data_IF_896228623950
#
_entry.id   IF_896228623950
#
_cell.length_a   1.000
_cell.length_b   1.000
_cell.length_c   1.000
_cell.angle_alpha   90.00
_cell.angle_beta   90.00
_cell.angle_gamma   90.00
#
_symmetry.space_group_name_H-M   'P 1'
#
loop_
_entity.id
_entity.type
_entity.pdbx_description
1 polymer ?
#
# COMPACT_ATOMS: atom_id res chain seq x y z
N UNK A 1 62.74 -28.55 12.08
CA UNK A 1 62.94 -28.74 10.86
C UNK A 1 61.62 -28.29 9.95
N UNK A 2 62.05 -27.52 8.75
CA UNK A 2 60.71 -27.09 8.02
C UNK A 2 59.66 -26.19 8.33
N UNK A 3 59.65 -24.69 8.09
CA UNK A 3 59.60 -23.76 7.19
C UNK A 3 58.18 -23.99 6.20
N UNK A 4 57.09 -23.13 6.10
CA UNK A 4 56.08 -22.44 5.55
C UNK A 4 55.96 -21.42 5.38
N UNK A 5 55.88 -20.83 4.25
CA UNK A 5 55.77 -19.28 3.46
C UNK A 5 54.75 -18.92 4.44
N UNK A 6 55.17 -17.33 3.61
CA UNK A 6 54.61 -15.80 3.90
C UNK A 6 53.42 -16.16 2.48
N UNK A 7 52.30 -15.62 2.76
CA UNK A 7 51.12 -14.79 1.40
C UNK A 7 52.04 -13.73 0.92
N UNK A 8 51.82 -12.85 -0.04
CA UNK A 8 52.08 -11.34 -0.33
C UNK A 8 51.06 -10.66 0.02
N UNK A 9 51.44 -9.52 0.10
CA UNK A 9 50.72 -8.49 0.30
C UNK A 9 49.82 -7.59 -1.08
N UNK A 10 49.21 -7.27 -1.17
CA UNK A 10 48.38 -6.24 -1.82
C UNK A 10 48.74 -4.82 -1.58
N UNK A 11 49.21 -4.02 -2.26
CA UNK A 11 49.26 -2.71 -2.27
C UNK A 11 48.54 -1.93 -2.80
N UNK A 12 47.87 -1.03 -2.16
CA UNK A 12 46.68 0.09 -2.28
C UNK A 12 47.72 1.28 -3.05
N UNK A 13 47.71 1.83 -3.89
CA UNK A 13 47.95 2.90 -4.71
C UNK A 13 46.95 3.99 -5.08
N UNK A 14 47.00 5.44 -4.48
CA UNK A 14 45.81 6.05 -4.72
C UNK A 14 45.70 6.51 -6.01
N UNK A 15 44.91 6.95 -6.89
CA UNK A 15 45.04 7.65 -7.95
C UNK A 15 44.02 9.47 -8.06
N UNK A 16 44.71 10.43 -7.92
CA UNK A 16 43.87 11.46 -8.22
C UNK A 16 42.64 11.72 -9.25
N UNK A 17 42.15 12.65 -8.90
CA UNK A 17 41.27 13.45 -9.68
C UNK A 17 41.74 13.78 -11.33
N UNK A 18 40.97 13.80 -12.17
CA UNK A 18 41.54 15.33 -13.41
C UNK A 18 40.26 14.79 -14.14
N UNK A 19 39.02 16.22 -14.33
CA UNK A 19 38.48 16.44 -15.52
C UNK A 19 38.64 16.53 -16.45
N UNK A 20 37.81 16.29 -17.35
CA UNK A 20 37.44 16.54 -18.74
C UNK A 20 37.07 15.70 -19.26
N UNK A 21 35.94 16.32 -20.40
CA UNK A 21 35.60 16.58 -22.13
C UNK A 21 34.37 15.78 -22.43
N UNK A 22 33.15 15.86 -22.72
CA UNK A 22 32.50 15.11 -23.47
C UNK A 22 32.93 14.70 -24.82
N UNK A 23 32.59 13.74 -25.03
CA UNK A 23 32.31 13.15 -26.49
C UNK A 23 31.45 11.72 -27.01
N UNK A 24 30.08 12.80 -27.72
CA UNK A 24 29.31 12.03 -28.45
C UNK A 24 29.49 10.74 -29.43
N UNK A 25 29.78 9.81 -29.04
CA UNK A 25 29.57 8.56 -30.39
C UNK A 25 28.23 8.27 -30.49
N UNK A 26 27.80 9.19 -31.90
CA UNK A 26 26.93 8.26 -32.57
C UNK A 26 26.78 7.31 -33.22
N UNK A 27 25.95 5.99 -32.70
CA UNK A 27 26.64 4.45 -33.35
C UNK A 27 24.73 4.48 -34.47
N UNK A 28 24.85 4.17 -35.24
CA UNK A 28 24.24 3.79 -36.48
C UNK A 28 23.80 2.15 -36.43
N UNK A 29 22.96 1.56 -35.60
CA UNK A 29 22.83 0.22 -35.91
C UNK A 29 21.65 -0.18 -36.99
N UNK A 30 22.44 -1.22 -38.02
CA UNK A 30 21.44 -1.59 -39.23
C UNK A 30 20.48 -2.74 -38.67
N UNK A 31 19.51 -2.83 -39.41
CA UNK A 31 18.51 -3.37 -39.08
C UNK A 31 18.46 -4.57 -38.99
N UNK A 32 17.94 -5.71 -38.35
CA UNK A 32 18.05 -7.26 -38.25
C UNK A 32 16.86 -7.48 -37.32
N UNK A 33 15.79 -7.96 -38.06
CA UNK A 33 14.26 -8.85 -37.52
C UNK A 33 14.34 -9.75 -36.26
N UNK A 34 13.85 -9.95 -35.45
CA UNK A 34 13.10 -10.51 -34.59
C UNK A 34 12.38 -10.25 -33.36
N UNK A 35 10.89 -10.47 -33.82
CA UNK A 35 10.05 -10.08 -32.30
C UNK A 35 10.64 -10.65 -30.60
N UNK A 36 10.66 -10.25 -30.01
CA UNK A 36 10.89 -10.70 -28.39
C UNK A 36 9.69 -9.83 -27.75
N UNK A 37 8.79 -10.94 -27.77
CA UNK A 37 7.76 -10.55 -26.63
C UNK A 37 8.37 -10.20 -25.26
N UNK A 38 8.76 -8.82 -25.09
CA UNK A 38 8.74 -8.19 -24.33
C UNK A 38 7.44 -8.30 -23.17
N UNK A 39 7.80 -8.70 -22.25
CA UNK A 39 6.49 -8.15 -20.87
C UNK A 39 6.64 -7.31 -20.26
N UNK A 40 5.68 -6.43 -20.92
CA UNK A 40 5.75 -4.90 -20.32
C UNK A 40 5.24 -4.93 -18.77
N UNK A 41 5.90 -4.73 -17.73
CA UNK A 41 5.28 -4.57 -16.80
C UNK A 41 4.40 -3.26 -16.71
N UNK A 42 3.15 -2.87 -16.74
CA UNK A 42 2.39 -2.22 -16.90
C UNK A 42 2.52 -1.67 -15.60
N UNK A 43 3.64 -0.24 -15.46
CA UNK A 43 3.36 0.63 -14.92
C UNK A 43 2.17 1.62 -14.55
N UNK A 44 1.23 1.20 -13.77
CA UNK A 44 0.00 2.20 -13.47
C UNK A 44 0.34 3.27 -13.29
N UNK A 45 1.12 4.64 -13.54
CA UNK A 45 1.03 5.93 -13.44
C UNK A 45 -0.58 6.33 -13.27
N UNK A 46 -0.85 6.28 -12.78
CA UNK A 46 -2.39 7.23 -12.21
C UNK A 46 -1.81 8.30 -12.93
N UNK A 47 -2.65 9.08 -14.26
CA UNK A 47 -2.07 9.83 -15.20
C UNK A 47 -2.33 11.32 -14.03
N UNK A 48 -1.32 11.82 -14.00
CA UNK A 48 -0.98 13.27 -13.07
C UNK A 48 -1.54 14.49 -13.92
N UNK A 49 -2.64 15.00 -13.48
CA UNK A 49 -2.75 16.32 -14.12
C UNK A 49 -1.96 16.77 -13.89
N UNK A 50 -1.34 17.82 -15.03
CA UNK A 50 -0.44 18.47 -14.83
C UNK A 50 -0.57 20.10 -13.57
N UNK A 51 -0.10 19.94 -12.85
CA UNK A 51 -0.48 20.88 -11.74
C UNK A 51 -0.92 20.96 -10.42
N UNK A 52 -1.53 19.48 -10.10
CA UNK A 52 -1.37 18.60 -8.83
C UNK A 52 -0.38 18.30 -7.94
N UNK A 53 -0.22 18.49 -6.81
CA UNK A 53 0.83 17.97 -5.81
C UNK A 53 0.25 16.20 -5.88
N UNK A 54 1.59 15.67 -6.06
CA UNK A 54 1.10 14.39 -6.07
C UNK A 54 0.83 13.84 -4.63
N UNK A 55 -0.41 13.63 -4.05
CA UNK A 55 -1.12 13.58 -2.99
C UNK A 55 -1.02 11.81 -2.41
N UNK A 56 0.02 12.01 -1.84
CA UNK A 56 -0.08 10.19 -1.19
C UNK A 56 -0.97 9.94 -0.42
N UNK A 57 -1.61 8.48 -0.28
CA UNK A 57 -2.21 8.08 1.04
C UNK A 57 -1.15 6.78 1.39
N UNK A 58 -0.72 7.33 2.93
CA UNK A 58 0.30 6.20 3.17
C UNK A 58 -0.21 5.42 4.58
N UNK A 59 0.18 3.97 4.24
CA UNK A 59 -0.83 2.91 5.20
C UNK A 59 0.38 2.26 5.98
N UNK A 60 0.48 1.55 7.46
CA UNK A 60 1.35 0.46 7.53
C UNK A 60 0.31 -0.19 8.50
N UNK A 61 0.41 -1.34 8.46
CA UNK A 61 -0.17 -2.45 9.47
C UNK A 61 0.32 -3.31 10.71
N UNK A 62 -0.06 -3.22 11.90
CA UNK A 62 0.88 -4.04 13.24
C UNK A 62 0.20 -5.91 12.57
N UNK A 63 0.82 -6.90 12.36
CA UNK A 63 0.53 -7.95 11.48
C UNK A 63 1.28 -8.82 13.15
N UNK A 64 0.36 -9.94 13.35
CA UNK A 64 0.63 -10.69 14.50
C UNK A 64 2.27 -11.80 13.90
N UNK A 65 2.85 -11.36 15.14
CA UNK A 65 4.28 -12.26 15.41
C UNK A 65 5.25 -11.15 14.16
N UNK A 66 4.61 -10.46 13.42
CA UNK A 66 5.12 -9.61 12.78
C UNK A 66 6.21 -8.11 13.29
N UNK A 67 4.94 -7.66 14.36
CA UNK A 67 4.89 -6.27 14.56
C UNK A 67 4.39 -5.00 13.41
N UNK A 68 4.40 -3.84 13.91
CA UNK A 68 4.90 -2.85 12.80
C UNK A 68 5.31 -3.09 11.52
N UNK A 69 5.13 -3.39 10.43
CA UNK A 69 5.35 -3.13 9.12
C UNK A 69 5.86 -1.97 8.67
N UNK A 70 6.58 -1.53 7.44
CA UNK A 70 7.13 -0.17 6.75
C UNK A 70 5.93 0.29 5.90
N UNK A 71 6.02 1.51 6.27
CA UNK A 71 4.92 2.04 5.17
C UNK A 71 5.00 1.90 3.89
N UNK A 72 3.46 1.52 3.35
CA UNK A 72 3.06 1.56 1.86
C UNK A 72 2.19 3.16 1.48
N UNK A 73 1.94 2.90 0.29
CA UNK A 73 1.55 4.29 -0.65
C UNK A 73 0.96 3.49 -2.09
N UNK A 74 0.12 4.17 -1.73
CA UNK A 74 -0.85 4.41 -3.30
C UNK A 74 -1.26 2.98 -3.51
N UNK A 75 -2.09 2.09 -3.15
CA UNK A 75 -2.30 0.95 -3.30
C UNK A 75 -1.31 -0.26 -3.39
N UNK A 76 0.24 0.32 -2.93
CA UNK A 76 0.80 -0.74 -2.50
C UNK A 76 0.36 -1.67 -1.39
N UNK A 77 0.69 -3.50 -1.38
CA UNK A 77 -0.28 -4.37 -0.31
C UNK A 77 0.83 -4.10 1.32
N UNK A 78 -0.32 -4.09 2.15
CA UNK A 78 0.22 -3.73 3.73
C UNK A 78 -0.25 -5.06 4.23
N UNK A 79 0.53 -5.64 4.89
CA UNK A 79 0.13 -6.89 5.61
C UNK A 79 0.17 -7.99 5.01
N UNK A 80 -0.07 -9.48 4.90
CA UNK A 80 0.43 -10.10 4.86
C UNK A 80 -0.74 -11.25 3.36
N UNK A 81 -0.25 -12.37 2.28
CA UNK A 81 -0.94 -12.79 1.92
C UNK A 81 -0.76 -14.60 1.86
N UNK A 82 -1.43 -15.26 2.16
CA UNK A 82 -1.15 -16.64 2.26
C UNK A 82 -0.22 -17.45 3.39
N UNK A 83 0.00 -16.29 4.62
CA UNK A 83 0.51 -16.37 5.60
C UNK A 83 -0.38 -16.52 7.12
N UNK A 84 -1.48 -17.07 6.99
CA UNK A 84 -2.83 -16.89 7.65
C UNK A 84 -2.35 -16.18 8.88
N UNK A 85 -1.80 -14.92 8.66
CA UNK A 85 -1.46 -13.87 9.56
C UNK A 85 -2.50 -12.74 9.81
N UNK A 86 -2.89 -12.23 11.40
CA UNK A 86 -4.04 -11.41 11.25
C UNK A 86 -3.33 -9.92 11.18
N UNK A 87 -3.89 -9.02 10.92
CA UNK A 87 -3.71 -7.74 11.12
C UNK A 87 -4.37 -7.52 12.46
N UNK A 88 -3.72 -6.42 13.35
CA UNK A 88 -4.00 -6.11 14.61
C UNK A 88 -4.23 -4.49 14.74
N UNK A 89 -3.79 -3.84 14.20
CA UNK A 89 -3.68 -2.20 14.07
C UNK A 89 -3.45 -2.14 12.69
N UNK A 90 -3.56 -0.33 12.29
CA UNK A 90 -3.44 0.04 11.29
C UNK A 90 -2.88 1.76 11.30
N UNK A 91 -2.49 2.64 10.92
CA UNK A 91 -1.86 4.14 10.65
C UNK A 91 -2.56 4.01 9.24
N UNK A 92 -3.24 5.26 8.84
CA UNK A 92 -3.17 5.80 7.59
C UNK A 92 -3.30 7.15 8.04
N UNK A 93 -2.33 7.81 6.77
CA UNK A 93 -1.95 9.36 6.91
C UNK A 93 -1.83 9.68 5.50
N UNK A 94 -2.48 11.15 4.89
CA UNK A 94 -2.04 11.79 3.58
C UNK A 94 -0.82 12.51 3.73
N UNK A 95 0.06 12.48 3.08
CA UNK A 95 1.17 13.15 2.35
C UNK A 95 1.03 14.01 0.88
N UNK A 96 1.23 15.29 1.22
CA UNK A 96 1.62 16.22 0.06
C UNK A 96 -0.17 16.41 -0.74
N UNK A 97 -0.50 16.88 1.35
CA UNK A 97 -2.38 17.60 0.53
C UNK A 97 -2.29 18.90 -0.24
N UNK A 98 -2.98 18.59 -1.27
CA UNK A 98 -3.06 19.76 -2.44
C UNK A 98 -3.66 21.01 -1.11
N UNK A 99 -5.20 20.30 -0.67
CA UNK A 99 -6.24 20.83 -0.45
C UNK A 99 -6.28 20.50 1.47
N UNK A 100 -7.32 21.37 1.96
CA UNK A 100 -7.58 21.36 3.84
C UNK A 100 -8.21 19.73 3.97
N UNK A 101 -8.73 19.22 4.75
CA UNK A 101 -9.11 18.26 5.02
C UNK A 101 -7.71 17.17 5.65
N UNK A 102 -8.74 15.46 6.40
CA UNK A 102 -7.66 14.85 6.80
C UNK A 102 -8.04 13.62 5.84
N UNK A 103 -8.01 12.52 6.28
CA UNK A 103 -8.12 10.78 5.94
C UNK A 103 -8.85 10.08 7.32
N UNK A 104 -10.02 10.04 7.63
CA UNK A 104 -10.22 9.34 9.17
C UNK A 104 -10.48 7.56 8.89
N UNK A 105 -10.68 7.17 9.58
CA UNK A 105 -10.64 5.83 9.43
C UNK A 105 -11.00 5.06 10.98
N UNK A 106 -12.18 3.98 10.44
CA UNK A 106 -12.41 2.64 12.00
C UNK A 106 -12.12 1.58 11.56
N UNK A 107 -11.53 0.92 12.99
CA UNK A 107 -11.52 -0.76 12.24
C UNK A 107 -12.71 -1.53 13.17
N UNK A 108 -13.16 -2.39 12.65
CA UNK A 108 -13.88 -3.37 13.21
C UNK A 108 -13.50 -4.70 13.99
N UNK A 109 -13.36 -4.33 15.34
CA UNK A 109 -12.14 -5.58 16.21
C UNK A 109 -12.34 -6.67 17.04
N UNK A 110 -12.42 -7.78 16.97
CA UNK A 110 -13.06 -8.98 17.76
C UNK A 110 -13.16 -8.66 19.11
N UNK A 111 -14.37 -9.03 19.47
CA UNK A 111 -14.81 -8.70 20.58
C UNK A 111 -15.39 -7.24 21.00
N UNK A 112 -14.84 -6.54 20.52
CA UNK A 112 -14.80 -5.06 20.56
C UNK A 112 -15.62 -4.16 19.51
N UNK A 113 -15.82 -4.62 18.55
CA UNK A 113 -16.53 -4.41 17.67
C UNK A 113 -16.12 -2.80 16.82
N UNK A 114 -16.74 -1.98 16.19
CA UNK A 114 -16.25 -0.86 15.78
C UNK A 114 -16.42 0.17 16.74
N UNK A 115 -14.93 0.42 16.42
CA UNK A 115 -13.64 1.70 17.46
C UNK A 115 -14.31 2.94 16.78
N UNK A 116 -15.60 3.43 17.56
CA UNK A 116 -16.32 4.35 17.41
C UNK A 116 -17.78 4.29 16.46
N UNK A 117 -18.48 5.42 16.27
CA UNK A 117 -19.58 4.97 14.94
C UNK A 117 -19.46 4.76 13.70
N UNK A 118 -19.79 3.94 14.00
CA UNK A 118 -19.40 3.10 12.14
C UNK A 118 -20.12 4.24 11.43
N UNK A 119 -21.61 4.96 11.68
CA UNK A 119 -22.21 5.94 10.81
C UNK A 119 -21.85 7.36 11.13
N UNK A 120 -21.03 7.82 12.01
CA UNK A 120 -20.53 8.87 12.17
C UNK A 120 -18.57 8.90 12.08
N UNK A 121 -18.39 9.82 10.86
CA UNK A 121 -16.61 9.11 10.77
C UNK A 121 -16.05 11.10 11.66
N UNK A 122 -16.93 11.56 12.52
CA UNK A 122 -16.13 12.65 13.05
C UNK A 122 -16.05 11.55 14.29
N UNK A 123 -16.00 10.44 14.51
CA UNK A 123 -15.86 9.73 15.95
C UNK A 123 -14.75 8.98 15.59
N UNK A 124 -14.05 8.69 14.36
CA UNK A 124 -13.48 7.56 13.91
C UNK A 124 -11.47 8.54 13.70
N UNK A 125 -10.66 7.42 13.88
CA UNK A 125 -9.43 7.63 14.09
C UNK A 125 -8.73 8.36 12.80
N UNK A 126 -7.75 9.43 12.64
CA UNK A 126 -8.02 10.28 11.52
C UNK A 126 -5.97 10.60 11.52
N UNK A 127 -5.47 10.75 10.57
CA UNK A 127 -3.77 11.56 10.36
C UNK A 127 -2.98 10.68 10.68
N UNK A 128 -2.86 9.57 10.77
CA UNK A 128 -2.30 8.52 11.65
C UNK A 128 -2.07 8.23 12.72
N UNK A 129 -3.38 8.08 13.57
CA UNK A 129 -3.63 7.56 14.90
C UNK A 129 -3.89 6.04 14.65
N UNK A 130 -3.55 5.32 15.55
CA UNK A 130 -3.25 4.12 15.02
C UNK A 130 -5.47 3.74 15.39
N UNK A 131 -5.95 2.72 14.58
CA UNK A 131 -7.01 1.89 14.68
C UNK A 131 -6.68 0.52 14.74
N UNK A 132 -6.96 -0.01 15.84
CA UNK A 132 -6.68 -1.35 15.93
C UNK A 132 -6.27 -1.82 17.34
N UNK A 133 -5.72 -2.52 17.31
CA UNK A 133 -5.17 -2.78 18.94
C UNK A 133 -3.93 -3.28 18.79
N UNK A 134 -2.78 -3.08 19.69
CA UNK A 134 -1.44 -3.84 19.80
C UNK A 134 -1.23 -4.52 21.39
N UNK A 135 -0.42 -5.44 20.98
CA UNK A 135 -0.47 -6.59 22.22
C UNK A 135 -1.15 -7.25 22.67
N UNK A 136 -2.77 -7.04 22.54
CA UNK A 136 -3.99 -7.58 22.53
C UNK A 136 -4.29 -8.84 21.73
N UNK A 137 -3.57 -9.54 20.74
CA UNK A 137 -3.54 -10.56 19.99
C UNK A 137 -5.33 -10.58 19.68
N UNK A 138 -5.73 -9.39 19.17
CA UNK A 138 -6.99 -9.00 18.80
C UNK A 138 -7.36 -8.60 17.28
N UNK A 139 -8.12 -9.75 16.23
CA UNK A 139 -7.66 -9.47 15.10
C UNK A 139 -8.47 -8.24 14.76
N UNK A 140 -8.10 -7.88 13.39
CA UNK A 140 -9.21 -6.95 12.97
C UNK A 140 -9.78 -7.93 10.97
N UNK A 141 -11.05 -6.70 11.61
CA UNK A 141 -12.60 -8.14 10.82
C UNK A 141 -12.93 -6.97 9.69
N UNK A 142 -12.97 -5.75 9.37
CA UNK A 142 -13.43 -4.38 8.62
C UNK A 142 -12.79 -3.73 9.36
N UNK A 143 -13.23 -2.56 7.96
CA UNK A 143 -12.79 -1.15 7.88
C UNK A 143 -13.39 -0.25 7.57
N UNK A 144 -13.68 1.07 7.60
CA UNK A 144 -14.31 1.97 6.86
C UNK A 144 -12.92 3.08 6.75
N UNK A 145 -13.45 3.83 5.81
CA UNK A 145 -11.93 4.87 5.41
C UNK A 145 -12.86 6.13 4.42
N UNK A 146 -12.61 7.06 5.15
CA UNK A 146 -13.42 8.25 4.27
C UNK A 146 -12.43 9.52 4.24
N UNK A 147 -12.22 10.47 3.28
CA UNK A 147 -11.91 11.56 3.32
C UNK A 147 -13.13 12.88 4.16
N UNK A 148 -12.39 13.98 4.70
CA UNK A 148 -13.24 15.06 5.08
C UNK A 148 -12.22 16.02 5.04
N UNK A 149 -13.32 17.63 4.44
CA UNK A 149 -13.26 18.63 4.28
C UNK A 149 -12.64 18.71 2.25
N UNK A 150 -12.35 20.17 2.05
CA UNK A 150 -11.83 19.69 0.68
C UNK A 150 -11.35 18.54 0.43
N UNK A 151 -10.78 17.91 1.07
CA UNK A 151 -10.24 16.33 -0.11
C UNK A 151 -11.01 15.67 -0.02
N UNK A 152 -11.89 15.72 0.21
CA UNK A 152 -13.21 14.58 0.50
C UNK A 152 -14.19 15.05 -1.52
N UNK A 153 -14.31 16.65 -1.46
CA UNK A 153 -14.63 17.23 -2.64
C UNK A 153 -13.57 16.90 -3.57
N UNK A 154 -12.28 16.91 -3.50
CA UNK A 154 -11.65 16.53 -5.13
C UNK A 154 -10.95 14.93 -5.37
N UNK A 155 -11.30 14.36 -4.20
CA UNK A 155 -10.44 12.89 -4.46
C UNK A 155 -12.04 11.99 -3.75
N UNK A 156 -11.75 10.91 -4.43
CA UNK A 156 -12.21 9.20 -3.95
C UNK A 156 -11.48 8.69 -3.33
N UNK A 157 -11.66 8.29 -2.30
CA UNK A 157 -10.82 7.12 -1.39
C UNK A 157 -11.01 5.44 -1.68
N UNK A 158 -10.77 4.90 -2.40
CA UNK A 158 -10.72 3.42 -2.78
C UNK A 158 -9.88 2.57 -1.55
N UNK A 159 -10.87 1.33 -0.93
CA UNK A 159 -9.75 0.33 -0.18
C UNK A 159 -10.58 -0.93 -0.46
N UNK A 160 -9.75 -2.00 -0.47
CA UNK A 160 -9.91 -3.34 -0.07
C UNK A 160 -8.95 -4.22 0.59
N UNK A 161 -9.50 -5.63 1.22
CA UNK A 161 -8.95 -6.29 2.28
C UNK A 161 -9.02 -7.85 1.96
N UNK A 162 -7.33 -8.53 1.81
CA UNK A 162 -7.79 -9.81 2.24
C UNK A 162 -7.82 -10.20 3.58
N UNK A 163 -9.30 -10.85 3.38
CA UNK A 163 -9.98 -11.82 4.73
C UNK A 163 -9.49 -13.49 4.63
N UNK A 164 -9.24 -13.92 5.89
CA UNK A 164 -9.03 -15.46 5.62
C UNK A 164 -10.52 -15.55 5.26
N UNK A 165 -10.13 -16.92 4.51
CA UNK A 165 -11.35 -17.55 3.72
C UNK A 165 -12.01 -17.18 2.37
N UNK A 166 -11.87 -15.97 2.26
CA UNK A 166 -12.55 -15.22 1.17
C UNK A 166 -11.20 -14.70 0.07
N UNK A 167 -10.21 -14.52 0.74
CA UNK A 167 -9.22 -13.64 -0.33
C UNK A 167 -9.37 -12.37 -0.41
N UNK A 168 -9.23 -11.69 -1.37
CA UNK A 168 -8.93 -10.51 -1.92
C UNK A 168 -10.76 -9.96 -2.25
N UNK A 169 -11.21 -9.54 -1.16
CA UNK A 169 -12.72 -8.55 -1.94
C UNK A 169 -12.40 -7.39 -2.61
N UNK A 170 -13.84 -7.22 -2.89
CA UNK A 170 -13.79 -5.89 -3.68
C UNK A 170 -13.68 -4.74 -3.21
N UNK A 171 -13.78 -3.50 -3.86
CA UNK A 171 -13.34 -2.44 -3.81
C UNK A 171 -14.84 -1.44 -2.76
N UNK A 172 -14.18 -1.09 -1.66
CA UNK A 172 -15.46 0.12 -0.86
C UNK A 172 -14.62 1.48 -1.46
N UNK A 173 -15.31 2.00 -1.23
CA UNK A 173 -15.39 3.70 -1.02
C UNK A 173 -15.68 4.35 -0.16
N UNK A 174 -15.05 5.28 -0.01
CA UNK A 174 -15.59 6.83 1.09
C UNK A 174 -16.41 6.46 2.33
N UNK A 175 -16.19 5.32 3.51
CA UNK A 175 -16.50 5.32 4.75
C UNK A 175 -17.04 3.94 3.87
N UNK A 176 -17.69 3.16 3.04
CA UNK A 176 -18.41 2.13 2.95
C UNK A 176 -17.29 0.90 3.51
N UNK A 177 -18.07 -0.10 4.25
CA UNK A 177 -17.34 -0.80 5.29
C UNK A 177 -16.56 -2.15 3.98
N UNK A 178 -15.15 -2.32 4.22
CA UNK A 178 -14.46 -3.43 3.89
C UNK A 178 -14.02 -4.30 4.71
N UNK A 179 -14.41 -5.76 4.38
CA UNK A 179 -14.40 -6.61 5.26
C UNK A 179 -15.01 -7.69 5.62
N UNK A 180 -15.54 -8.40 6.79
CA UNK A 180 -16.06 -9.16 7.33
C UNK A 180 -16.86 -8.91 8.75
N UNK A 181 -18.15 -9.18 8.64
CA UNK A 181 -19.00 -8.71 10.41
C UNK A 181 -19.17 -10.27 10.56
N UNK A 182 -19.57 -10.88 11.74
CA UNK A 182 -20.32 -11.56 12.63
C UNK A 182 -19.87 -12.89 12.21
N UNK A 183 -18.73 -13.14 11.10
CA UNK A 183 -18.22 -14.28 10.76
C UNK A 183 -16.79 -14.74 11.35
N UNK A 184 -16.42 -14.05 11.96
CA UNK A 184 -15.06 -14.33 13.19
C UNK A 184 -14.10 -14.14 11.97
N UNK A 185 -13.60 -13.56 10.71
CA UNK A 185 -12.55 -14.21 9.88
C UNK A 185 -11.65 -12.31 10.29
N UNK A 186 -10.65 -12.88 9.99
CA UNK A 186 -9.62 -12.16 10.43
C UNK A 186 -9.23 -11.41 8.87
N UNK A 187 -8.91 -10.03 8.91
CA UNK A 187 -7.81 -9.09 8.11
C UNK A 187 -6.95 -9.72 7.82
N UNK A 188 -5.95 -10.10 6.53
CA UNK A 188 -4.94 -10.40 6.14
C UNK A 188 -3.95 -8.82 5.44
N UNK A 189 -4.18 -8.58 4.63
CA UNK A 189 -4.10 -7.70 4.25
C UNK A 189 -4.80 -6.19 3.53
N UNK A 190 -4.29 -4.78 3.19
CA UNK A 190 -5.20 -3.92 2.96
C UNK A 190 -4.22 -3.32 1.23
N UNK A 191 -4.93 -2.74 0.74
CA UNK A 191 -4.79 -2.00 -0.27
C UNK A 191 -5.27 -0.81 -0.15
N UNK A 192 -5.02 0.62 -0.35
CA UNK A 192 -5.70 1.83 -0.62
C UNK A 192 -5.59 3.13 -1.33
N UNK A 193 -5.76 3.45 -2.03
CA UNK A 193 -5.89 4.28 -3.44
C UNK A 193 -6.37 5.47 -3.48
N UNK A 194 -6.38 6.75 -3.21
CA UNK A 194 -6.94 8.35 -3.94
C UNK A 194 -7.21 8.25 -5.37
N UNK A 195 -8.42 8.38 -5.53
CA UNK A 195 -8.87 8.56 -6.83
C UNK A 195 -9.18 9.83 -7.46
N UNK A 196 -8.66 10.87 -8.15
CA UNK A 196 -9.70 11.68 -8.24
C UNK A 196 -10.84 12.57 -8.39
N UNK A 197 -11.79 13.09 -7.86
CA UNK A 197 -13.15 12.83 -7.75
C UNK A 197 -13.82 12.86 -8.93
N UNK A 198 -14.81 11.51 -9.25
CA UNK A 198 -15.41 11.17 -10.06
C UNK A 198 -14.11 10.59 -11.01
N UNK A 199 -13.24 10.36 -10.92
CA UNK A 199 -12.20 9.58 -11.95
C UNK A 199 -12.66 8.22 -11.79
N UNK A 200 -11.74 7.36 -12.73
CA UNK A 200 -12.58 5.59 -12.98
C UNK A 200 -11.80 4.62 -11.85
N UNK A 201 -12.69 4.16 -11.10
CA UNK A 201 -12.44 3.12 -10.22
C UNK A 201 -11.16 2.65 -10.41
N UNK A 202 -10.70 1.53 -9.35
CA UNK A 202 -9.31 0.81 -9.53
C UNK A 202 -10.08 -0.02 -10.33
N UNK A 203 -8.70 -0.87 -10.78
CA UNK A 203 -9.28 -2.17 -11.72
C UNK A 203 -9.46 -3.24 -10.82
N UNK A 204 -10.29 -3.58 -11.33
CA UNK A 204 -10.31 -5.43 -10.16
C UNK A 204 -9.55 -6.26 -9.85
N UNK A 205 -8.60 -6.21 -11.23
CA UNK A 205 -6.65 -6.43 -11.01
C UNK A 205 -6.23 -5.50 -11.13
N UNK A 206 -5.67 -5.20 -9.70
CA UNK A 206 -4.44 -4.61 -9.54
C UNK A 206 -3.92 -4.93 -8.88
N UNK A 207 -2.38 -4.28 -8.96
CA UNK A 207 -0.94 -5.15 -8.90
C UNK A 207 -0.74 -6.41 -8.65
N UNK A 208 -1.26 -7.27 -9.56
CA UNK A 208 -0.77 -8.38 -9.76
C UNK A 208 -1.90 -9.38 -8.81
N UNK A 209 -3.23 -8.83 -8.47
CA UNK A 209 -4.16 -8.99 -7.36
C UNK A 209 -4.94 -9.56 -8.96
N UNK A 210 -5.52 -11.34 -8.79
CA UNK A 210 -6.23 -11.86 -10.69
C UNK A 210 -7.22 -12.64 -9.46
N UNK A 211 -7.47 -13.13 -8.27
CA UNK A 211 -8.55 -13.22 -7.98
C UNK A 211 -9.15 -12.31 -6.86
N UNK A 212 -10.26 -12.31 -6.95
CA UNK A 212 -10.78 -11.30 -6.52
C UNK A 212 -12.47 -11.16 -6.44
N UNK A 213 -13.24 -10.95 -5.11
CA UNK A 213 -14.65 -10.90 -4.65
C UNK A 213 -15.50 -9.85 -5.63
N UNK A 214 -16.19 -9.53 -6.11
CA UNK A 214 -16.85 -8.61 -6.05
C UNK A 214 -17.14 -7.60 -4.95
N UNK A 215 -17.78 -8.55 -3.80
CA UNK A 215 -18.56 -7.64 -2.48
C UNK A 215 -17.17 -7.24 -1.74
N UNK A 216 -17.50 -5.96 -1.40
CA UNK A 216 -16.30 -5.37 -0.39
C UNK A 216 -16.61 -5.88 1.21
N UNK A 217 -17.67 -5.90 1.09
CA UNK A 217 -18.25 -6.67 2.70
C UNK A 217 -19.18 -7.46 2.75
N UNK A 218 -18.75 -8.52 3.52
CA UNK A 218 -19.61 -9.81 3.88
C UNK A 218 -19.67 -9.78 5.48
N UNK A 219 -21.51 -9.67 6.00
CA UNK A 219 -21.32 -10.52 7.28
C UNK A 219 -22.36 -11.55 7.15
N UNK A 220 -22.70 -12.07 8.66
CA UNK A 220 -23.67 -12.94 8.64
C UNK A 220 -24.69 -12.05 8.76
#
# INVERSE_FOLDING_TARGET
MKKGAAAPGLNYAGVNAASGVHQTASYVAKAGSSPVVGNQATSNTNPSVAGEANVNVAYRTHVQTFGWQGWKYNGQMSGTSGQAKRLEGINIKLTNKPYSGSIVYTTHVQTYGWQGNENNPNTWKRDGDMSGTSGEAKRLEAIRIALTGEMAEHYDVYYRVHAQSFGWLGWAKNGEAAGTAGLAKRLEGIQIVLVPKNGKAPATRYQGITSVRTQAYIKK
#
